data_IF_156610570787
#
_entry.id   IF_156610570787
#
_cell.length_a   1.000
_cell.length_b   1.000
_cell.length_c   1.000
_cell.angle_alpha   90.00
_cell.angle_beta   90.00
_cell.angle_gamma   90.00
#
_symmetry.space_group_name_H-M   'P 1'
#
loop_
_entity.id
_entity.type
_entity.pdbx_description
1 polymer ?
#
# COMPACT_ATOMS: atom_id res chain seq x y z
N UNK A 1 3.25 20.26 54.93
CA UNK A 1 3.55 20.13 53.84
C UNK A 1 2.70 19.04 52.88
N UNK A 2 2.16 19.81 52.50
CA UNK A 2 1.71 19.10 51.36
C UNK A 2 2.48 19.54 50.00
N UNK A 3 3.27 18.13 49.51
CA UNK A 3 3.99 18.22 48.28
C UNK A 3 2.91 17.91 47.50
N UNK A 4 2.84 19.14 45.92
CA UNK A 4 2.35 19.51 45.07
C UNK A 4 2.82 18.83 43.97
N UNK A 5 2.64 17.78 43.16
CA UNK A 5 3.42 17.06 41.79
C UNK A 5 2.89 17.64 40.70
N UNK A 6 3.76 18.70 40.51
CA UNK A 6 3.53 19.41 39.02
C UNK A 6 4.24 18.55 37.86
N UNK A 7 3.27 17.63 37.09
CA UNK A 7 3.93 17.19 35.46
C UNK A 7 3.94 18.36 34.85
N UNK A 8 5.58 18.48 34.14
CA UNK A 8 5.73 19.51 33.13
C UNK A 8 6.13 18.53 32.00
N UNK A 9 5.43 18.86 31.09
CA UNK A 9 5.79 18.23 29.87
C UNK A 9 6.71 18.45 28.85
N UNK A 10 7.59 18.09 28.81
CA UNK A 10 8.49 19.06 28.09
C UNK A 10 8.67 18.40 26.60
N UNK A 11 8.08 19.46 25.66
CA UNK A 11 7.59 19.33 24.38
C UNK A 11 9.17 19.13 23.93
N UNK A 12 10.15 18.28 23.82
CA UNK A 12 10.79 17.95 23.34
C UNK A 12 11.29 18.02 21.56
N UNK A 13 10.83 19.05 21.10
CA UNK A 13 10.99 19.54 19.84
C UNK A 13 12.10 19.15 18.58
N UNK A 14 13.04 18.98 19.11
CA UNK A 14 14.63 18.07 18.37
C UNK A 14 14.12 16.74 18.41
N UNK A 15 13.92 16.13 19.18
CA UNK A 15 13.53 14.81 18.98
C UNK A 15 12.34 14.55 18.17
N UNK A 16 11.09 15.26 18.50
CA UNK A 16 9.86 14.81 18.03
C UNK A 16 10.51 15.60 16.31
N UNK A 17 11.18 16.20 15.75
CA UNK A 17 11.27 16.84 14.41
C UNK A 17 12.22 15.77 13.64
N UNK A 18 13.12 15.24 14.54
CA UNK A 18 14.30 13.99 13.72
C UNK A 18 13.17 13.09 13.23
N UNK A 19 12.28 12.30 14.01
CA UNK A 19 11.79 10.93 13.99
C UNK A 19 10.34 11.57 12.82
N UNK A 20 9.84 12.20 12.96
CA UNK A 20 9.02 13.07 11.58
C UNK A 20 9.95 13.44 10.27
N UNK A 21 10.41 13.80 10.58
CA UNK A 21 11.31 13.99 9.01
C UNK A 21 11.93 12.57 8.69
N UNK A 22 12.35 11.69 9.23
CA UNK A 22 12.51 10.72 8.47
C UNK A 22 11.43 9.86 8.09
N UNK A 23 10.48 10.09 9.05
CA UNK A 23 9.74 9.08 8.58
C UNK A 23 8.77 9.84 6.98
N UNK A 24 8.74 11.11 6.88
CA UNK A 24 8.64 11.86 5.60
C UNK A 24 9.51 11.39 4.31
N UNK A 25 11.15 11.28 4.85
CA UNK A 25 12.03 10.87 3.66
C UNK A 25 11.59 9.08 3.48
N UNK A 26 10.95 8.44 4.07
CA UNK A 26 10.32 7.29 3.95
C UNK A 26 9.21 7.63 2.86
N UNK A 27 8.26 8.15 3.39
CA UNK A 27 6.89 8.06 2.61
C UNK A 27 7.22 8.57 1.09
N UNK A 28 8.25 9.62 1.16
CA UNK A 28 8.73 10.07 -0.03
C UNK A 28 9.57 9.09 -1.14
N UNK A 29 10.72 8.03 -0.63
CA UNK A 29 10.53 7.35 -1.28
C UNK A 29 9.83 5.83 -1.89
N UNK A 30 8.91 5.62 -1.22
CA UNK A 30 7.66 4.37 -1.35
C UNK A 30 6.58 5.35 -2.21
N UNK A 31 6.56 6.83 -1.68
CA UNK A 31 5.50 7.67 -3.33
C UNK A 31 6.42 7.54 -4.40
N UNK A 32 7.36 7.72 -4.48
CA UNK A 32 7.82 7.51 -6.26
C UNK A 32 7.87 6.05 -6.43
N UNK A 33 8.13 5.27 -5.63
CA UNK A 33 8.07 3.67 -6.55
C UNK A 33 5.97 3.71 -6.51
N UNK A 34 5.40 4.51 -5.67
CA UNK A 34 3.77 4.61 -6.33
C UNK A 34 3.85 4.79 -7.81
N UNK A 35 4.29 6.43 -8.34
CA UNK A 35 4.46 6.91 -9.11
C UNK A 35 5.07 5.87 -10.33
N UNK A 36 6.12 4.73 -10.02
CA UNK A 36 6.48 4.32 -10.87
C UNK A 36 5.53 3.08 -11.05
N UNK A 37 5.18 2.40 -10.29
CA UNK A 37 3.98 1.43 -10.18
C UNK A 37 2.91 2.14 -11.10
N UNK A 38 2.48 3.37 -10.96
CA UNK A 38 1.27 3.90 -11.97
C UNK A 38 1.73 3.77 -13.51
N UNK A 39 3.21 4.48 -13.55
CA UNK A 39 3.32 4.68 -15.02
C UNK A 39 3.66 3.05 -15.24
N UNK A 40 3.89 2.41 -14.98
CA UNK A 40 3.96 0.45 -15.32
C UNK A 40 2.63 0.30 -15.73
N UNK A 41 1.84 0.27 -14.36
CA UNK A 41 0.34 -0.27 -14.65
C UNK A 41 -0.37 0.04 -15.86
N UNK A 42 -0.31 1.43 -16.34
CA UNK A 42 -1.12 2.38 -17.08
C UNK A 42 -0.74 1.81 -18.65
N UNK A 43 1.05 1.14 -18.79
CA UNK A 43 1.64 1.08 -19.90
C UNK A 43 0.99 0.14 -19.84
N UNK A 44 1.03 -1.44 -19.12
CA UNK A 44 0.93 -2.55 -19.36
C UNK A 44 -0.80 -3.14 -19.25
N UNK A 45 -1.72 -1.79 -19.13
CA UNK A 45 -3.10 -1.88 -19.48
C UNK A 45 -3.04 -1.39 -21.31
N UNK A 46 -2.35 -0.81 -21.52
CA UNK A 46 -2.78 0.11 -22.67
C UNK A 46 -2.15 -0.77 -23.87
N UNK A 47 -0.94 -1.76 -23.29
CA UNK A 47 -0.25 -2.64 -24.03
C UNK A 47 -0.85 -3.99 -24.16
N UNK A 48 -1.60 -4.73 -23.10
CA UNK A 48 -2.84 -5.93 -22.70
C UNK A 48 -3.99 -5.51 -24.38
N UNK A 49 -4.56 -3.95 -23.97
CA UNK A 49 -5.63 -3.65 -24.98
C UNK A 49 -5.17 -3.91 -26.39
N UNK A 50 -4.12 -3.40 -26.29
CA UNK A 50 -3.77 -3.06 -27.73
C UNK A 50 -3.56 -4.79 -28.22
N UNK A 51 -2.65 -5.71 -27.48
CA UNK A 51 -2.44 -7.08 -27.94
C UNK A 51 -3.93 -7.60 -28.15
N UNK A 52 -4.90 -7.37 -27.52
CA UNK A 52 -6.33 -8.12 -27.88
C UNK A 52 -6.57 -7.39 -28.70
N UNK A 53 -6.81 -6.26 -29.40
CA UNK A 53 -7.57 -5.69 -30.64
C UNK A 53 -6.38 -6.19 -31.90
N UNK A 54 -5.25 -6.59 -31.49
CA UNK A 54 -4.29 -6.56 -32.84
C UNK A 54 -4.44 -7.91 -32.81
N UNK A 55 -4.80 -9.10 -32.20
CA UNK A 55 -4.96 -10.74 -32.18
C UNK A 55 -5.80 -10.92 -33.30
N UNK A 56 -5.43 -11.53 -34.16
CA UNK A 56 -5.96 -11.90 -35.52
C UNK A 56 -7.25 -12.96 -34.89
N UNK A 57 -7.86 -12.73 -35.39
CA UNK A 57 -9.62 -13.40 -34.98
C UNK A 57 -8.75 -15.37 -35.67
N UNK A 58 -9.97 -16.27 -34.72
CA UNK A 58 -10.01 -17.49 -34.77
C UNK A 58 -9.52 -17.99 -36.32
N UNK A 59 -10.40 -16.98 -37.05
CA UNK A 59 -10.19 -18.42 -38.44
C UNK A 59 -9.13 -17.63 -38.95
N UNK A 60 -8.40 -16.34 -39.18
CA UNK A 60 -7.37 -16.09 -39.53
C UNK A 60 -6.13 -16.45 -39.06
N UNK A 61 -6.10 -17.35 -37.74
CA UNK A 61 -5.08 -17.58 -37.13
C UNK A 61 -4.65 -18.86 -37.69
N UNK A 62 -5.80 -19.95 -37.69
CA UNK A 62 -6.18 -21.29 -37.66
C UNK A 62 -6.34 -21.50 -39.46
N UNK A 63 -6.21 -20.61 -40.81
CA UNK A 63 -6.19 -21.21 -41.68
C UNK A 63 -5.29 -22.05 -42.37
N UNK A 64 -4.60 -22.35 -42.02
CA UNK A 64 -3.51 -23.18 -42.48
C UNK A 64 -3.15 -24.43 -41.20
N UNK A 65 -4.24 -24.95 -40.58
CA UNK A 65 -4.13 -25.95 -39.45
C UNK A 65 -4.79 -26.91 -40.38
N UNK A 66 -4.59 -28.00 -40.36
CA UNK A 66 -5.24 -29.14 -41.01
C UNK A 66 -6.62 -29.55 -40.51
N UNK A 67 -6.75 -29.33 -39.17
CA UNK A 67 -7.64 -29.23 -37.97
C UNK A 67 -8.50 -28.15 -37.71
N UNK A 68 -9.01 -27.03 -38.88
CA UNK A 68 -9.03 -26.06 -38.44
C UNK A 68 -10.27 -25.85 -37.02
N UNK A 69 -11.32 -26.31 -37.73
CA UNK A 69 -12.57 -26.48 -36.23
C UNK A 69 -11.70 -26.39 -35.02
N UNK A 70 -11.15 -27.52 -34.74
CA UNK A 70 -10.69 -27.97 -33.59
C UNK A 70 -9.53 -26.51 -32.81
N UNK A 71 -9.15 -26.06 -34.00
CA UNK A 71 -7.93 -24.64 -34.00
C UNK A 71 -8.52 -23.51 -33.73
N UNK A 72 -9.87 -23.27 -34.20
CA UNK A 72 -10.78 -22.14 -33.99
C UNK A 72 -11.46 -22.04 -32.60
N UNK A 73 -12.13 -23.24 -32.35
CA UNK A 73 -12.46 -23.50 -30.83
C UNK A 73 -10.93 -23.09 -29.50
N UNK A 74 -9.85 -23.69 -29.90
CA UNK A 74 -8.76 -24.02 -28.93
C UNK A 74 -8.80 -22.38 -28.84
N UNK A 75 -8.54 -21.38 -30.25
CA UNK A 75 -8.35 -20.09 -29.93
C UNK A 75 -9.26 -19.10 -29.44
N UNK A 76 -10.35 -19.38 -30.17
CA UNK A 76 -11.69 -18.65 -29.49
C UNK A 76 -11.43 -18.59 -27.56
N UNK A 77 -11.61 -19.67 -27.19
CA UNK A 77 -11.39 -20.09 -25.77
C UNK A 77 -10.26 -19.08 -25.19
N UNK A 78 -9.14 -18.67 -25.85
CA UNK A 78 -8.38 -18.06 -25.12
C UNK A 78 -8.36 -16.70 -25.59
N UNK A 79 -9.24 -16.43 -26.62
CA UNK A 79 -9.19 -14.95 -26.89
C UNK A 79 -10.24 -14.30 -25.68
N UNK A 80 -11.32 -15.40 -25.69
CA UNK A 80 -12.12 -15.02 -24.42
C UNK A 80 -11.40 -14.95 -23.08
N UNK A 81 -10.74 -15.65 -22.93
CA UNK A 81 -10.45 -15.73 -21.15
C UNK A 81 -9.27 -14.00 -21.05
N UNK A 82 -8.54 -13.53 -22.51
CA UNK A 82 -7.89 -12.39 -22.62
C UNK A 82 -8.88 -11.62 -22.58
N UNK A 83 -9.98 -11.26 -23.04
CA UNK A 83 -11.27 -10.45 -22.92
C UNK A 83 -11.86 -10.22 -21.63
N UNK A 84 -11.95 -11.45 -21.01
CA UNK A 84 -12.29 -11.80 -19.35
C UNK A 84 -11.32 -10.93 -19.02
N UNK A 85 -10.09 -11.26 -18.69
CA UNK A 85 -9.21 -10.41 -17.81
C UNK A 85 -8.76 -9.30 -18.18
N UNK A 86 -9.23 -8.88 -19.69
CA UNK A 86 -8.76 -7.03 -20.01
C UNK A 86 -10.31 -6.69 -19.35
N UNK A 87 -11.49 -7.22 -19.10
CA UNK A 87 -12.30 -6.41 -18.76
C UNK A 87 -12.49 -6.42 -17.31
N UNK A 88 -11.91 -7.30 -16.28
CA UNK A 88 -10.79 -6.48 -14.87
C UNK A 88 -10.67 -5.62 -14.83
N UNK A 89 -9.96 -4.82 -15.37
CA UNK A 89 -9.62 -3.79 -15.66
C UNK A 89 -8.27 -3.17 -14.30
N UNK A 90 -7.69 -4.58 -13.79
CA UNK A 90 -6.95 -4.75 -12.91
C UNK A 90 -5.78 -4.03 -13.09
N UNK A 91 -4.87 -3.55 -13.98
CA UNK A 91 -3.94 -2.54 -14.69
C UNK A 91 -4.48 -1.14 -14.29
N UNK A 92 -5.77 -1.02 -14.46
CA UNK A 92 -6.49 0.75 -13.90
C UNK A 92 -6.50 1.08 -12.97
N UNK A 93 -7.31 -0.29 -12.28
CA UNK A 93 -7.96 -0.04 -11.07
C UNK A 93 -6.18 0.47 -9.94
N UNK A 94 -5.39 -0.65 -10.15
CA UNK A 94 -3.94 -0.95 -10.22
C UNK A 94 -3.11 0.56 -10.34
N UNK A 95 -3.45 1.09 -11.29
CA UNK A 95 -2.84 2.70 -11.74
C UNK A 95 -3.32 3.87 -10.71
N UNK A 96 -5.01 3.66 -10.54
CA UNK A 96 -5.63 4.79 -9.78
C UNK A 96 -5.19 4.26 -8.33
N UNK A 97 -5.05 3.45 -7.78
CA UNK A 97 -4.65 3.11 -6.38
C UNK A 97 -3.34 3.49 -6.12
N UNK A 98 -2.00 3.25 -6.89
CA UNK A 98 -0.72 4.21 -7.45
C UNK A 98 -0.73 5.65 -7.36
N UNK A 99 -1.55 5.96 -8.26
CA UNK A 99 -1.48 7.51 -8.20
C UNK A 99 -2.24 8.23 -7.01
N UNK A 100 -3.07 7.74 -6.44
CA UNK A 100 -3.64 7.91 -5.24
C UNK A 100 -2.55 8.05 -3.81
N UNK A 101 -2.80 6.84 -3.74
CA UNK A 101 -1.26 6.97 -2.57
C UNK A 101 0.08 8.13 -3.34
N UNK A 102 0.38 8.31 -4.15
CA UNK A 102 1.43 8.94 -4.71
C UNK A 102 1.05 10.73 -4.59
N UNK A 103 -0.67 10.88 -4.60
CA UNK A 103 -1.15 12.15 -4.76
C UNK A 103 -1.23 12.33 -3.10
N UNK A 104 -1.96 11.37 -2.47
CA UNK A 104 -1.19 11.69 -0.52
C UNK A 104 -0.83 11.89 -0.22
N UNK A 105 0.49 11.28 -0.62
CA UNK A 105 1.68 11.57 -0.03
C UNK A 105 2.15 12.52 -0.15
N UNK A 106 2.00 13.40 -1.05
CA UNK A 106 2.61 14.74 -0.83
C UNK A 106 2.03 16.23 0.32
N UNK A 107 0.73 15.72 0.54
CA UNK A 107 0.06 16.49 1.65
C UNK A 107 0.70 15.93 2.90
N UNK A 108 0.63 14.48 2.96
CA UNK A 108 1.54 13.85 4.28
C UNK A 108 2.93 14.04 4.51
N UNK A 109 3.91 13.59 3.16
CA UNK A 109 5.61 14.05 3.75
C UNK A 109 5.45 15.84 3.94
N UNK A 110 4.98 16.62 3.55
CA UNK A 110 4.94 18.23 3.95
C UNK A 110 4.49 18.10 5.67
N UNK A 111 3.60 17.53 6.01
CA UNK A 111 3.12 18.05 7.32
C UNK A 111 4.27 16.81 8.08
N UNK A 112 4.97 15.67 8.06
CA UNK A 112 5.87 15.15 8.42
C UNK A 112 7.18 16.35 8.78
N UNK A 113 7.32 16.58 7.28
CA UNK A 113 8.71 17.31 6.98
C UNK A 113 8.31 18.41 8.11
N UNK A 114 7.58 19.47 7.91
CA UNK A 114 7.40 20.69 8.99
C UNK A 114 7.06 20.33 10.62
N UNK A 115 6.86 18.91 10.56
CA UNK A 115 6.83 19.04 11.82
C UNK A 115 6.48 19.56 13.02
N UNK A 116 5.28 20.52 12.63
CA UNK A 116 4.40 21.88 13.67
C UNK A 116 3.43 21.12 14.62
N UNK A 117 2.83 20.20 13.33
CA UNK A 117 1.91 19.33 14.31
C UNK A 117 1.89 17.90 14.16
N UNK A 118 2.77 17.07 15.15
CA UNK A 118 3.04 15.77 15.22
C UNK A 118 1.75 14.85 15.24
N UNK A 119 0.32 15.40 16.10
CA UNK A 119 -0.68 14.15 16.21
C UNK A 119 -0.93 14.84 14.89
N UNK A 120 -1.32 15.22 14.16
CA UNK A 120 -1.94 15.12 12.42
C UNK A 120 -0.92 14.45 11.62
N UNK A 121 0.77 15.28 11.66
CA UNK A 121 0.99 13.80 10.75
C UNK A 121 1.21 12.36 11.25
N UNK A 122 1.48 11.94 12.66
CA UNK A 122 0.95 10.07 12.91
C UNK A 122 0.13 9.94 12.49
N UNK A 123 -1.32 10.40 12.60
CA UNK A 123 -2.73 10.15 12.26
C UNK A 123 -3.21 10.27 10.90
N UNK A 124 -2.06 11.07 9.57
CA UNK A 124 -2.20 11.11 8.20
C UNK A 124 -1.55 9.97 7.90
N UNK A 125 -0.64 9.87 8.67
CA UNK A 125 0.65 8.59 8.58
C UNK A 125 0.20 6.91 8.64
N UNK A 126 -1.03 6.62 9.52
CA UNK A 126 -1.85 5.63 9.75
C UNK A 126 -2.62 5.65 8.86
N UNK A 127 -3.76 6.73 8.22
CA UNK A 127 -4.19 6.48 7.12
C UNK A 127 -3.87 6.01 6.16
N UNK A 128 -2.76 6.33 5.61
CA UNK A 128 -2.15 6.07 4.26
C UNK A 128 -1.25 5.01 4.01
N UNK A 129 -0.83 4.58 5.52
CA UNK A 129 -0.60 3.16 5.69
C UNK A 129 -1.70 1.82 5.21
N UNK A 130 -2.99 2.23 5.82
CA UNK A 130 -4.10 1.71 5.89
C UNK A 130 -4.79 1.41 4.30
N UNK A 131 -4.68 3.17 3.96
CA UNK A 131 -4.92 3.34 2.39
C UNK A 131 -3.70 1.68 1.17
N UNK A 132 -2.87 2.10 1.86
CA UNK A 132 -1.26 1.30 1.32
C UNK A 132 -2.20 -0.14 1.25
N UNK A 133 -1.89 -0.71 2.45
CA UNK A 133 -2.56 -2.08 2.93
C UNK A 133 -3.95 -2.39 2.54
N UNK A 134 -5.06 -1.59 2.42
CA UNK A 134 -6.07 -2.15 1.87
C UNK A 134 -6.23 -2.12 -0.12
N UNK A 135 -5.44 -1.50 -0.38
CA UNK A 135 -5.33 -1.09 -1.73
C UNK A 135 -4.49 -2.80 -2.51
N UNK A 136 -3.16 -2.76 -1.57
CA UNK A 136 -2.69 -4.41 -1.91
C UNK A 136 -3.73 -5.61 -1.81
N UNK A 137 -3.91 -5.36 -0.20
CA UNK A 137 -4.90 -7.09 -0.49
C UNK A 137 -6.21 -6.70 -1.31
N UNK A 138 -6.73 -5.57 -2.18
CA UNK A 138 -7.82 -5.61 -3.22
C UNK A 138 -7.12 -5.92 -4.40
N UNK A 139 -6.07 -5.81 -4.62
CA UNK A 139 -5.37 -6.00 -6.22
C UNK A 139 -5.11 -7.51 -6.74
N UNK A 140 -4.56 -7.88 -4.68
CA UNK A 140 -3.94 -9.65 -4.93
C UNK A 140 -5.03 -10.15 -4.70
N UNK A 141 -6.18 -9.83 -3.89
CA UNK A 141 -7.28 -10.75 -3.52
C UNK A 141 -8.15 -10.78 -5.34
N UNK A 142 -8.51 -10.00 -6.11
CA UNK A 142 -9.29 -10.04 -7.24
C UNK A 142 -8.16 -10.79 -7.97
N UNK A 143 -6.63 -10.56 -8.60
CA UNK A 143 -5.98 -10.90 -9.54
C UNK A 143 -5.35 -13.27 -8.82
N UNK A 144 -5.30 -13.37 -7.50
CA UNK A 144 -5.79 -14.34 -7.44
C UNK A 144 -6.95 -15.17 -7.66
N UNK A 145 -8.59 -14.29 -7.48
CA UNK A 145 -9.89 -14.87 -7.74
C UNK A 145 -9.84 -15.03 -9.16
N UNK A 146 -8.90 -14.49 -10.03
CA UNK A 146 -9.09 -14.59 -11.47
C UNK A 146 -8.34 -16.03 -11.93
N UNK A 147 -7.22 -15.71 -11.16
CA UNK A 147 -5.80 -16.81 -11.62
C UNK A 147 -6.38 -18.15 -11.08
N UNK A 148 -7.19 -18.10 -10.09
CA UNK A 148 -7.29 -19.65 -9.62
C UNK A 148 -8.76 -19.61 -10.60
N UNK A 149 -9.75 -19.36 -10.99
CA UNK A 149 -10.83 -19.39 -11.94
C UNK A 149 -10.27 -20.08 -13.60
N UNK A 150 -8.95 -19.22 -14.09
CA UNK A 150 -8.45 -19.45 -14.74
C UNK A 150 -7.47 -21.16 -15.07
N UNK A 151 -7.57 -21.05 -13.87
CA UNK A 151 -6.16 -22.50 -13.97
C UNK A 151 -7.11 -23.53 -13.66
N UNK A 152 -8.21 -23.20 -13.13
CA UNK A 152 -9.45 -24.54 -12.59
C UNK A 152 -9.84 -25.14 -13.69
N UNK A 153 -10.08 -24.28 -14.66
CA UNK A 153 -10.73 -24.33 -15.82
C UNK A 153 -9.95 -25.18 -16.78
N UNK A 154 -8.90 -24.76 -17.02
CA UNK A 154 -7.96 -25.37 -18.43
C UNK A 154 -6.72 -26.25 -17.40
N UNK A 155 -6.25 -26.21 -16.32
CA UNK A 155 -5.56 -27.46 -15.92
C UNK A 155 -5.84 -27.69 -14.41
N UNK A 156 -7.13 -28.38 -14.86
CA UNK A 156 -7.76 -29.14 -13.49
C UNK A 156 -6.86 -30.54 -12.88
N UNK A 157 -6.01 -30.79 -13.62
CA UNK A 157 -5.04 -32.16 -13.44
C UNK A 157 -3.78 -31.93 -12.89
N UNK A 158 -3.33 -30.36 -12.88
CA UNK A 158 -2.00 -30.41 -13.15
C UNK A 158 -1.42 -29.25 -11.35
N UNK A 159 -2.01 -28.88 -11.05
CA UNK A 159 -1.94 -27.44 -10.66
C UNK A 159 -2.23 -27.45 -9.23
N UNK A 160 -2.72 -27.77 -8.20
CA UNK A 160 -3.48 -26.92 -7.20
C UNK A 160 -1.91 -26.78 -5.82
N UNK A 161 -1.09 -27.77 -6.12
CA UNK A 161 -0.17 -27.36 -5.62
C UNK A 161 0.95 -25.94 -5.73
N UNK A 162 1.00 -25.44 -7.04
CA UNK A 162 1.20 -24.47 -7.94
C UNK A 162 0.46 -23.30 -7.31
N UNK A 163 -0.65 -23.59 -7.09
CA UNK A 163 -2.17 -22.05 -6.89
C UNK A 163 -2.03 -21.92 -5.54
N UNK A 164 -1.77 -22.64 -4.69
CA UNK A 164 -1.59 -22.45 -3.25
C UNK A 164 -0.51 -22.11 -2.95
N UNK A 165 0.63 -22.40 -3.71
CA UNK A 165 1.79 -21.41 -3.47
C UNK A 165 1.97 -20.03 -4.10
N UNK A 166 1.62 -19.90 -5.28
CA UNK A 166 1.16 -18.82 -5.52
C UNK A 166 0.38 -17.58 -4.62
N UNK A 167 -0.38 -18.04 -4.48
CA UNK A 167 -1.93 -17.51 -3.25
C UNK A 167 -0.84 -17.30 -1.93
N UNK A 168 0.00 -18.30 -1.64
CA UNK A 168 0.32 -18.06 -0.28
C UNK A 168 1.52 -16.71 -0.26
N UNK A 169 2.45 -17.12 -1.37
CA UNK A 169 3.35 -16.58 -1.70
C UNK A 169 2.83 -14.79 -1.89
N UNK A 170 2.43 -14.70 -2.41
CA UNK A 170 1.37 -13.42 -2.80
C UNK A 170 1.07 -12.47 -1.54
N UNK A 171 -0.01 -13.22 -0.95
CA UNK A 171 -0.57 -12.56 0.57
C UNK A 171 0.47 -12.18 1.53
N UNK A 172 1.84 -13.43 1.88
CA UNK A 172 2.55 -13.29 2.93
C UNK A 172 3.70 -12.47 2.16
N UNK A 173 3.85 -12.06 0.76
CA UNK A 173 4.92 -10.96 0.74
C UNK A 173 4.23 -9.07 0.90
N UNK A 174 2.68 -9.54 0.82
CA UNK A 174 1.68 -7.63 1.03
C UNK A 174 1.97 -7.88 2.41
N UNK A 175 1.82 -9.38 3.87
CA UNK A 175 1.83 -9.24 4.92
C UNK A 175 2.86 -8.39 5.65
N UNK A 176 4.29 -8.88 5.08
CA UNK A 176 5.49 -8.84 5.47
C UNK A 176 5.85 -7.24 5.25
N UNK A 177 5.19 -6.82 4.34
CA UNK A 177 5.42 -5.57 3.64
C UNK A 177 4.88 -4.65 4.54
N UNK A 178 3.68 -4.70 4.75
CA UNK A 178 2.55 -4.18 5.42
C UNK A 178 3.04 -3.78 7.06
N UNK A 179 3.40 -5.20 7.63
CA UNK A 179 4.02 -5.07 8.86
C UNK A 179 5.27 -4.51 9.17
N UNK A 180 6.27 -4.47 8.24
CA UNK A 180 7.64 -4.14 8.39
C UNK A 180 6.89 -2.02 8.54
N UNK A 181 6.16 -2.28 7.36
CA UNK A 181 5.54 -0.72 7.48
C UNK A 181 4.98 0.17 9.16
N UNK A 182 4.02 -0.39 9.68
CA UNK A 182 3.49 -0.94 10.84
C UNK A 182 4.39 -0.70 11.61
N UNK A 183 5.40 -1.31 11.64
CA UNK A 183 6.97 -1.53 12.81
C UNK A 183 7.40 -0.60 13.02
N UNK A 184 7.44 0.10 11.98
CA UNK A 184 8.48 1.53 11.40
C UNK A 184 7.58 2.73 12.41
N UNK A 185 6.43 3.01 12.07
CA UNK A 185 5.33 3.44 12.50
C UNK A 185 4.93 3.60 13.67
N UNK A 186 4.59 2.33 14.10
CA UNK A 186 4.85 2.18 15.77
C UNK A 186 5.75 2.80 16.57
N UNK A 187 6.92 2.60 15.94
CA UNK A 187 8.38 3.24 16.83
C UNK A 187 8.33 4.52 16.74
N UNK A 188 8.10 5.32 15.41
CA UNK A 188 7.67 6.94 15.03
C UNK A 188 7.05 6.96 16.36
N UNK A 189 5.61 6.63 16.00
CA UNK A 189 4.34 7.23 17.06
C UNK A 189 5.00 7.03 18.96
N UNK A 190 5.84 5.80 18.91
CA UNK A 190 6.17 5.94 20.03
C UNK A 190 7.32 6.84 20.87
N UNK A 191 7.98 7.13 19.55
CA UNK A 191 8.65 8.18 20.11
C UNK A 191 8.63 9.90 20.16
N UNK A 192 7.75 10.42 19.45
CA UNK A 192 7.25 11.63 18.94
C UNK A 192 6.11 11.99 20.32
N UNK A 193 5.63 10.47 21.38
CA UNK A 193 4.76 11.30 22.01
C UNK A 193 5.64 12.04 23.04
N UNK A 194 4.77 13.16 23.90
CA UNK A 194 5.14 14.12 24.20
C UNK A 194 6.03 13.48 26.05
N UNK A 195 7.01 13.42 26.00
CA UNK A 195 7.38 12.50 27.49
C UNK A 195 7.25 13.93 28.67
N UNK A 196 6.44 12.87 29.25
CA UNK A 196 6.49 14.15 30.87
C UNK A 196 7.25 13.51 31.71
N UNK A 197 7.72 15.21 31.93
CA UNK A 197 9.09 14.53 33.01
C UNK A 197 7.94 15.07 34.71
N UNK A 198 8.26 14.86 35.73
CA UNK A 198 7.63 14.52 36.73
C UNK A 198 8.87 15.42 37.18
N UNK A 199 8.23 17.18 37.89
CA UNK A 199 9.48 17.54 38.32
C UNK A 199 8.46 17.60 39.36
N UNK A 200 9.20 17.54 40.82
CA UNK A 200 9.13 17.86 41.89
C UNK A 200 9.34 19.16 42.17
N UNK A 201 8.62 20.01 42.26
CA UNK A 201 8.89 21.85 42.82
C UNK A 201 8.48 21.57 44.47
N UNK A 202 9.07 22.15 44.65
CA UNK A 202 8.85 22.34 46.35
C UNK A 202 8.80 23.93 46.46
N UNK A 203 7.12 23.96 46.73
CA UNK A 203 6.44 25.06 47.09
C UNK A 203 7.14 25.44 48.35
N UNK A 204 7.96 27.13 48.98
CA UNK A 204 8.24 27.27 49.81
C UNK A 204 6.86 28.22 50.32
N UNK A 205 5.99 28.00 51.01
CA UNK A 205 5.18 29.32 51.49
C UNK A 205 6.08 29.92 52.42
N UNK A 206 6.10 30.69 51.91
CA UNK A 206 6.73 32.11 52.71
C UNK A 206 5.21 32.67 53.41
N UNK A 207 5.62 32.76 54.25
CA UNK A 207 4.39 33.03 55.40
C UNK A 207 5.21 34.12 55.92
N UNK A 208 4.50 35.57 55.15
CA UNK A 208 4.25 36.65 55.48
C UNK A 208 3.82 36.97 56.41
N UNK A 209 3.81 37.00 57.42
CA UNK A 209 3.81 37.39 59.04
C UNK A 209 4.32 38.71 59.17
N UNK A 210 3.48 39.94 58.74
CA UNK A 210 4.34 41.34 58.80
C UNK A 210 3.95 41.46 60.30
N UNK A 211 4.52 42.21 61.17
CA UNK A 211 4.58 42.24 62.71
C UNK A 211 3.04 43.09 63.11
#
# INVERSE_FOLDING_TARGET
MENTIKVISKKNNELNSFWLKGGSILIAILSIASLIGLIFLLSAGLYLENLYQNTDSAEETCKDDMNQEICEEEVNLILQDLQEFVELKLWDIGAALSGLLFITSIPLIMTLWSAENPDLAIKSSWVWLCLHATSQLFIINEYNNWSKQFLDEKFANVQSLFQIFETIFSFAGIICCEFFLFSILAVITFQVRPKSELKLQHEKIIENGED
#
